data_IF_687268802910
#
_entry.id   IF_687268802910
#
_cell.length_a   1.000
_cell.length_b   1.000
_cell.length_c   1.000
_cell.angle_alpha   90.00
_cell.angle_beta   90.00
_cell.angle_gamma   90.00
#
_symmetry.space_group_name_H-M   'P 1'
#
loop_
_entity.id
_entity.type
_entity.pdbx_description
1 polymer ?
#
# COMPACT_ATOMS: atom_id res chain seq x y z
N UNK A 1 -26.51 28.62 -9.05
CA UNK A 1 -25.47 27.75 -9.24
C UNK A 1 -25.42 26.28 -9.71
N UNK A 2 -25.41 26.04 -10.76
CA UNK A 2 -25.51 24.71 -11.27
C UNK A 2 -24.43 23.43 -11.03
N UNK A 3 -24.69 22.69 -10.02
CA UNK A 3 -23.83 21.54 -9.84
C UNK A 3 -23.90 20.67 -10.99
N UNK A 4 -23.41 21.06 -12.27
CA UNK A 4 -22.74 19.77 -13.47
C UNK A 4 -22.93 18.62 -12.39
N UNK A 5 -23.58 17.00 -12.00
CA UNK A 5 -23.54 16.56 -12.05
C UNK A 5 -22.82 15.59 -12.90
N UNK A 6 -21.24 15.81 -13.15
CA UNK A 6 -20.72 14.66 -13.69
C UNK A 6 -20.60 13.14 -13.14
N UNK A 7 -21.41 12.51 -14.13
CA UNK A 7 -22.02 11.14 -13.69
C UNK A 7 -20.51 10.59 -13.83
N UNK A 8 -20.16 9.87 -12.37
CA UNK A 8 -18.81 9.32 -11.88
C UNK A 8 -18.88 8.12 -12.34
N UNK A 9 -18.25 7.51 -13.32
CA UNK A 9 -17.87 6.13 -13.97
C UNK A 9 -17.66 5.49 -12.54
N UNK A 10 -18.31 4.75 -11.47
CA UNK A 10 -18.04 4.15 -10.09
C UNK A 10 -17.52 2.93 -10.70
N UNK A 11 -17.54 2.22 -11.20
CA UNK A 11 -16.95 0.54 -12.05
C UNK A 11 -15.80 0.97 -12.24
N UNK A 12 -15.54 2.15 -13.33
CA UNK A 12 -14.52 2.67 -13.96
C UNK A 12 -13.02 2.80 -12.80
N UNK A 13 -13.62 3.79 -12.23
CA UNK A 13 -13.29 3.86 -10.92
C UNK A 13 -12.44 2.91 -9.88
N UNK A 14 -13.11 1.88 -9.56
CA UNK A 14 -13.24 0.94 -9.01
C UNK A 14 -12.13 0.13 -9.34
N UNK A 15 -12.02 -0.17 -10.83
CA UNK A 15 -11.05 -1.17 -11.50
C UNK A 15 -9.94 -0.44 -11.89
N UNK A 16 -9.63 0.62 -12.21
CA UNK A 16 -8.48 1.23 -11.31
C UNK A 16 -7.77 1.29 -9.83
N UNK A 17 -8.59 1.06 -9.01
CA UNK A 17 -8.19 1.24 -7.79
C UNK A 17 -7.77 -0.34 -7.72
N UNK A 18 -8.00 -1.49 -8.44
CA UNK A 18 -7.69 -2.45 -8.34
C UNK A 18 -6.41 -2.74 -9.21
N UNK A 19 -6.03 -1.90 -10.18
CA UNK A 19 -4.84 -1.70 -11.19
C UNK A 19 -3.36 -1.41 -10.41
N UNK A 20 -3.77 -0.11 -9.74
CA UNK A 20 -3.28 0.38 -8.66
C UNK A 20 -2.52 -0.43 -7.42
N UNK A 21 -3.51 -1.23 -7.20
CA UNK A 21 -3.11 -1.81 -6.28
C UNK A 21 -2.12 -3.28 -6.45
N UNK A 22 -2.83 -3.52 -8.03
CA UNK A 22 -1.60 -4.74 -8.50
C UNK A 22 -0.02 -4.11 -8.28
N UNK A 23 0.04 -3.03 -9.05
CA UNK A 23 0.75 -2.45 -9.50
C UNK A 23 1.70 -1.96 -7.85
N UNK A 24 1.34 -1.70 -6.85
CA UNK A 24 1.35 -1.90 -5.52
C UNK A 24 1.83 -3.05 -5.06
N UNK A 25 1.66 -3.83 -5.42
CA UNK A 25 2.14 -5.65 -4.62
C UNK A 25 2.92 -5.32 -5.42
N UNK A 26 3.41 -5.34 -6.80
CA UNK A 26 4.86 -5.62 -7.62
C UNK A 26 5.46 -4.61 -7.01
N UNK A 27 5.80 -3.38 -6.70
CA UNK A 27 6.56 -2.49 -6.35
C UNK A 27 7.12 -3.22 -5.04
N UNK A 28 6.44 -3.52 -4.30
CA UNK A 28 6.49 -4.23 -2.66
C UNK A 28 7.56 -5.10 -3.48
N UNK A 29 7.10 -6.26 -3.35
CA UNK A 29 8.01 -7.76 -4.25
C UNK A 29 9.37 -7.14 -4.92
N UNK A 30 9.33 -5.97 -5.64
CA UNK A 30 10.59 -5.55 -6.04
C UNK A 30 11.24 -4.86 -4.70
N UNK A 31 10.88 -3.91 -4.02
CA UNK A 31 11.67 -3.06 -2.75
C UNK A 31 12.06 -4.47 -2.07
N UNK A 32 11.30 -5.51 -1.23
CA UNK A 32 11.85 -6.14 -0.56
C UNK A 32 12.93 -7.02 -1.26
N UNK A 33 12.70 -7.76 -2.17
CA UNK A 33 13.82 -8.03 -2.79
C UNK A 33 15.21 -7.48 -3.40
N UNK A 34 14.99 -6.24 -3.33
CA UNK A 34 16.41 -6.02 -4.17
C UNK A 34 16.97 -5.63 -2.20
N UNK A 35 16.19 -5.49 -1.34
CA UNK A 35 16.64 -5.29 -0.05
C UNK A 35 17.08 -6.48 0.80
N UNK A 36 16.73 -7.80 0.47
CA UNK A 36 17.25 -9.19 0.66
C UNK A 36 18.56 -9.14 0.00
N UNK A 37 18.67 -8.92 -1.42
CA UNK A 37 19.98 -8.80 -2.01
C UNK A 37 20.64 -8.29 -1.45
N UNK A 38 20.68 -7.38 -0.91
CA UNK A 38 21.46 -5.91 0.00
C UNK A 38 22.26 -6.55 1.06
N UNK A 39 21.00 -7.10 1.69
CA UNK A 39 21.37 -7.93 3.12
C UNK A 39 22.68 -9.03 2.63
N UNK A 40 22.35 -9.80 1.69
CA UNK A 40 23.14 -10.76 1.05
C UNK A 40 24.55 -10.54 0.47
N UNK A 41 24.65 -9.70 -0.43
CA UNK A 41 25.83 -8.79 -0.78
C UNK A 41 26.66 -8.05 -0.70
N UNK A 42 25.81 -7.39 0.89
CA UNK A 42 26.44 -5.93 1.00
C UNK A 42 26.37 -4.66 0.05
N UNK A 43 26.23 -4.70 -1.15
CA UNK A 43 26.08 -3.62 -2.33
C UNK A 43 25.28 -2.76 -2.37
N UNK A 44 25.35 -1.88 -1.24
CA UNK A 44 24.11 -0.56 -1.75
C UNK A 44 23.70 0.26 -2.53
N UNK A 45 24.39 0.26 -3.53
CA UNK A 45 24.23 0.59 -5.11
C UNK A 45 22.71 -0.05 -5.43
N UNK A 46 22.62 -0.76 -6.19
CA UNK A 46 21.58 -1.82 -6.40
C UNK A 46 20.06 -1.35 -5.95
N UNK A 47 20.62 -1.85 -4.78
CA UNK A 47 19.51 -1.69 -3.57
C UNK A 47 18.68 0.22 -3.36
N UNK A 48 19.93 0.93 -3.29
CA UNK A 48 19.60 2.73 -3.67
C UNK A 48 18.65 3.35 -5.06
N UNK A 49 19.26 2.08 -5.70
CA UNK A 49 18.31 2.49 -7.06
C UNK A 49 16.73 2.40 -7.11
N UNK A 50 16.91 0.97 -6.42
CA UNK A 50 15.56 0.39 -6.20
C UNK A 50 14.91 1.08 -5.15
N UNK A 51 15.22 1.49 -4.42
CA UNK A 51 14.55 2.35 -3.62
C UNK A 51 14.01 3.72 -4.49
N UNK A 52 14.59 4.16 -5.04
CA UNK A 52 14.27 5.49 -5.96
C UNK A 52 13.37 5.41 -6.41
N UNK A 53 13.49 4.15 -7.44
CA UNK A 53 12.63 3.53 -8.54
C UNK A 53 10.85 3.02 -7.82
N UNK A 54 11.06 2.01 -6.86
CA UNK A 54 10.19 1.93 -5.76
C UNK A 54 9.25 3.04 -5.54
N UNK A 55 9.89 4.12 -4.55
CA UNK A 55 9.58 5.40 -4.37
C UNK A 55 8.71 6.39 -5.03
N UNK A 56 9.13 6.09 -6.82
CA UNK A 56 8.43 6.94 -7.91
C UNK A 56 7.27 5.94 -8.25
N UNK A 57 7.12 4.87 -8.02
CA UNK A 57 5.82 4.07 -8.25
C UNK A 57 5.15 4.16 -7.57
N UNK A 58 5.36 4.26 -6.10
CA UNK A 58 4.66 4.24 -4.52
C UNK A 58 3.86 5.57 -4.95
N UNK A 59 4.56 6.98 -5.17
CA UNK A 59 3.67 7.88 -5.44
C UNK A 59 2.83 8.33 -6.52
N UNK A 60 3.32 7.18 -7.78
CA UNK A 60 2.32 7.03 -9.21
C UNK A 60 0.99 6.79 -8.56
N UNK A 61 1.15 5.84 -7.96
CA UNK A 61 -0.03 4.82 -7.07
C UNK A 61 -1.18 5.68 -6.21
N UNK A 62 -0.37 6.13 -5.45
CA UNK A 62 -1.18 7.00 -4.54
C UNK A 62 -1.55 8.22 -5.29
N UNK A 63 -1.15 8.61 -6.26
CA UNK A 63 -1.56 9.99 -6.51
C UNK A 63 -2.59 9.87 -7.56
N UNK A 64 -3.03 8.51 -8.44
CA UNK A 64 -3.91 8.05 -8.56
C UNK A 64 -4.95 7.88 -7.86
N UNK A 65 -4.86 7.13 -6.68
CA UNK A 65 -6.41 6.65 -5.95
C UNK A 65 -6.56 8.06 -5.19
N UNK A 66 -5.54 8.89 -4.87
CA UNK A 66 -6.35 10.23 -4.32
C UNK A 66 -6.94 11.01 -5.57
N UNK A 67 -6.72 10.88 -6.55
CA UNK A 67 -7.56 11.56 -7.68
C UNK A 67 -9.07 10.84 -8.07
N UNK A 68 -9.30 9.82 -7.82
CA UNK A 68 -10.05 8.70 -7.65
C UNK A 68 -11.11 9.19 -6.02
N UNK A 69 -10.35 9.18 -5.17
CA UNK A 69 -11.28 9.41 -3.63
C UNK A 69 -11.87 10.67 -4.23
N UNK A 70 -11.19 12.03 -4.59
CA UNK A 70 -11.32 13.15 -4.52
C UNK A 70 -12.69 13.13 -5.88
N UNK A 71 -12.49 12.67 -6.69
CA UNK A 71 -14.07 12.22 -7.88
C UNK A 71 -14.99 11.84 -6.89
N UNK A 72 -15.09 11.23 -5.96
CA UNK A 72 -16.24 10.29 -5.47
C UNK A 72 -16.43 11.28 -4.40
N UNK A 73 -15.52 12.28 -3.72
CA UNK A 73 -16.17 13.03 -2.15
C UNK A 73 -16.76 13.92 -3.13
N UNK A 74 -16.01 14.99 -4.50
CA UNK A 74 -16.80 15.95 -5.17
C UNK A 74 -18.26 15.35 -5.92
N UNK A 75 -18.26 14.13 -6.15
CA UNK A 75 -19.39 13.73 -6.68
C UNK A 75 -20.75 12.92 -5.33
N UNK A 76 -20.17 13.50 -4.28
CA UNK A 76 -20.81 13.25 -3.37
C UNK A 76 -20.77 11.43 -3.42
N UNK A 77 -20.69 10.70 -3.54
CA UNK A 77 -19.92 9.03 -3.23
C UNK A 77 -19.31 8.90 -2.30
N UNK A 78 -19.50 9.72 -0.93
CA UNK A 78 -18.97 9.27 0.13
C UNK A 78 -18.26 7.85 1.03
N UNK A 79 -19.58 6.75 0.49
CA UNK A 79 -19.04 5.49 1.24
C UNK A 79 -17.55 5.42 0.13
N UNK A 80 -17.51 5.46 -1.07
CA UNK A 80 -16.34 5.01 -1.87
C UNK A 80 -15.31 5.52 -1.52
N UNK A 81 -15.53 7.12 -1.45
CA UNK A 81 -14.06 8.30 -0.79
C UNK A 81 -13.07 7.63 0.19
N UNK A 82 -14.22 7.55 1.74
CA UNK A 82 -13.70 7.00 2.93
C UNK A 82 -13.48 5.35 2.69
N UNK A 83 -13.61 4.86 1.62
CA UNK A 83 -13.54 3.54 1.85
C UNK A 83 -12.02 3.62 1.10
N UNK A 84 -11.53 4.80 0.17
CA UNK A 84 -10.29 4.75 -0.35
C UNK A 84 -9.35 5.73 0.52
N UNK A 85 -10.23 6.39 1.44
CA UNK A 85 -9.50 6.88 2.41
C UNK A 85 -8.20 5.98 3.03
N UNK A 86 -9.50 5.25 3.66
CA UNK A 86 -9.05 3.49 4.77
C UNK A 86 -7.66 2.84 3.87
N UNK A 87 -7.88 2.61 2.65
CA UNK A 87 -7.04 2.24 2.20
C UNK A 87 -5.59 2.41 1.70
N UNK A 88 -5.54 3.95 1.70
CA UNK A 88 -4.82 5.19 1.61
C UNK A 88 -3.78 4.93 3.18
N UNK A 89 -4.38 4.78 3.91
CA UNK A 89 -3.75 4.89 5.46
C UNK A 89 -3.51 3.84 5.96
N UNK A 90 -3.87 2.75 5.40
CA UNK A 90 -3.02 1.44 5.52
C UNK A 90 -1.93 1.11 4.53
N UNK A 91 -2.10 1.48 3.63
CA UNK A 91 -1.07 1.28 2.64
C UNK A 91 0.05 2.40 2.65
N UNK A 92 0.05 3.57 3.56
CA UNK A 92 0.70 4.02 4.35
C UNK A 92 1.53 3.56 5.75
N UNK A 93 0.67 2.89 6.54
CA UNK A 93 1.44 2.33 8.04
C UNK A 93 2.20 1.37 7.40
N UNK A 94 1.81 0.54 5.90
CA UNK A 94 2.34 -0.94 5.45
C UNK A 94 3.61 -0.36 5.18
N UNK A 95 3.90 0.85 4.07
CA UNK A 95 5.38 1.29 3.39
C UNK A 95 6.43 1.48 5.00
N UNK A 96 5.83 2.50 5.81
CA UNK A 96 6.25 2.99 6.87
C UNK A 96 6.70 1.86 7.89
N UNK A 97 6.00 0.45 8.21
CA UNK A 97 6.61 -0.93 9.23
C UNK A 97 7.53 -1.21 8.20
N UNK A 98 7.23 -1.42 6.88
CA UNK A 98 8.14 -2.26 5.70
C UNK A 98 9.77 -1.45 5.95
N UNK A 99 9.74 -0.48 5.87
CA UNK A 99 11.14 0.71 6.11
C UNK A 99 11.42 0.41 7.45
N UNK A 100 10.74 0.29 8.55
CA UNK A 100 11.16 0.31 10.18
C UNK A 100 12.04 -1.53 9.75
N UNK A 101 10.89 -2.22 9.46
CA UNK A 101 11.67 -3.61 9.50
C UNK A 101 13.25 -3.10 8.70
N UNK A 102 12.99 -2.74 7.74
CA UNK A 102 14.53 -3.27 7.13
C UNK A 102 15.70 -2.37 7.76
N UNK A 103 15.26 -0.90 8.64
CA UNK A 103 16.00 -0.59 9.44
C UNK A 103 16.59 -1.49 9.99
N UNK A 104 15.92 -2.23 10.68
CA UNK A 104 15.78 -3.20 11.97
C UNK A 104 17.17 -4.23 11.94
N UNK A 105 16.40 -4.77 10.66
CA UNK A 105 16.97 -5.97 10.27
C UNK A 105 18.53 -5.64 9.68
N UNK A 106 18.76 -3.76 9.55
CA UNK A 106 20.73 -3.85 8.85
C UNK A 106 20.97 -3.42 10.34
N UNK A 107 20.54 -3.31 11.21
CA UNK A 107 20.81 -3.19 12.92
C UNK A 107 21.09 -4.39 13.14
N UNK A 108 21.48 -5.72 12.86
CA UNK A 108 21.64 -6.69 13.77
C UNK A 108 22.27 -6.40 14.59
N UNK A 109 22.03 -6.92 15.78
CA UNK A 109 23.78 -7.07 17.14
C UNK A 109 24.54 -8.14 16.88
N UNK A 110 25.62 -7.57 17.70
CA UNK A 110 26.92 -8.30 17.41
C UNK A 110 26.88 -9.36 18.14
N UNK A 111 27.05 -10.37 18.06
CA UNK A 111 27.35 -11.86 18.73
C UNK A 111 27.53 -11.75 20.25
N UNK A 112 27.93 -10.88 20.90
CA UNK A 112 28.21 -10.41 22.39
C UNK A 112 27.09 -9.60 23.08
N UNK A 113 26.21 -9.55 21.83
CA UNK A 113 24.85 -8.13 22.37
C UNK A 113 23.49 -8.90 23.07
N UNK A 114 23.04 -8.34 23.97
CA UNK A 114 21.89 -9.31 23.85
C UNK A 114 20.58 -9.16 23.07
N UNK A 115 20.59 -9.78 21.87
CA UNK A 115 19.55 -10.42 21.31
C UNK A 115 17.66 -10.16 21.47
N UNK A 116 17.69 -10.41 22.76
CA UNK A 116 16.47 -10.80 22.99
C UNK A 116 15.25 -9.52 22.99
N UNK A 117 15.54 -8.46 23.49
CA UNK A 117 15.06 -6.96 23.02
C UNK A 117 15.22 -7.33 21.79
N UNK A 118 16.09 -7.11 20.71
CA UNK A 118 15.68 -7.17 19.15
C UNK A 118 15.13 -7.91 18.69
N UNK A 119 15.20 -9.33 19.03
CA UNK A 119 14.22 -10.42 18.56
C UNK A 119 12.85 -10.00 18.87
N UNK A 120 12.33 -9.21 20.15
CA UNK A 120 10.78 -8.82 20.67
C UNK A 120 10.30 -7.65 19.67
N UNK A 121 11.43 -6.92 19.30
CA UNK A 121 10.85 -5.78 18.48
C UNK A 121 10.59 -6.19 16.79
N UNK A 122 11.10 -6.82 16.45
CA UNK A 122 11.19 -7.87 15.42
C UNK A 122 10.00 -8.32 15.10
N UNK A 123 9.75 -9.57 16.02
CA UNK A 123 8.29 -9.91 16.19
C UNK A 123 7.33 -8.89 16.03
N UNK A 124 7.54 -7.84 17.13
CA UNK A 124 6.61 -7.15 17.22
C UNK A 124 5.91 -6.47 15.65
N UNK A 125 7.33 -5.53 15.03
CA UNK A 125 7.26 -4.94 14.17
C UNK A 125 6.63 -6.29 12.95
N UNK A 126 6.70 -7.50 13.16
CA UNK A 126 6.61 -7.99 11.51
C UNK A 126 5.09 -8.36 12.20
N UNK A 127 4.16 -8.33 13.44
CA UNK A 127 2.66 -9.23 13.42
C UNK A 127 2.49 -7.43 13.48
N UNK A 128 2.79 -6.25 13.88
CA UNK A 128 2.14 -5.32 13.03
C UNK A 128 1.62 -4.96 11.77
N UNK A 129 2.80 -5.65 10.42
CA UNK A 129 2.49 -5.31 9.79
C UNK A 129 1.61 -6.22 9.05
N UNK A 130 1.80 -7.53 9.57
CA UNK A 130 0.90 -8.71 8.99
C UNK A 130 -1.13 -8.04 9.33
N UNK A 131 -1.09 -7.19 10.19
CA UNK A 131 -2.34 -6.81 11.09
C UNK A 131 -2.85 -5.80 9.95
N UNK A 132 -1.73 -4.75 9.49
CA UNK A 132 -2.22 -3.47 8.31
C UNK A 132 -2.59 -4.84 6.87
N UNK A 133 -1.37 -5.61 6.34
CA UNK A 133 -2.05 -6.13 5.32
C UNK A 133 -3.33 -6.64 5.50
N UNK A 134 -3.67 -7.56 6.70
CA UNK A 134 -4.66 -8.08 6.44
C UNK A 134 -5.41 -6.62 6.36
N UNK A 135 -5.76 -5.38 6.65
CA UNK A 135 -6.51 -4.40 6.75
C UNK A 135 -6.55 -3.66 5.45
N UNK A 136 -5.69 -3.85 4.37
CA UNK A 136 -5.69 -3.69 3.05
C UNK A 136 -6.55 -4.96 2.29
N UNK A 137 -6.13 -6.11 2.35
CA UNK A 137 -7.12 -7.23 1.92
C UNK A 137 -8.16 -7.05 2.47
N UNK A 138 -8.87 -6.63 3.40
CA UNK A 138 -10.32 -6.60 3.98
C UNK A 138 -10.91 -5.27 2.90
N UNK A 139 -10.24 -4.15 2.62
CA UNK A 139 -10.77 -3.42 1.95
C UNK A 139 -10.79 -3.61 0.67
N UNK A 140 -9.76 -4.10 0.00
CA UNK A 140 -9.88 -4.50 -1.27
C UNK A 140 -10.95 -5.67 -1.59
N UNK A 141 -11.51 -6.47 -0.40
CA UNK A 141 -12.31 -7.71 -0.74
C UNK A 141 -13.94 -6.60 -0.91
N UNK A 142 -13.71 -5.08 0.24
CA UNK A 142 -15.06 -4.61 0.09
C UNK A 142 -15.29 -3.58 -1.26
N UNK A 143 -14.02 -3.51 -1.96
CA UNK A 143 -14.05 -2.67 -3.18
C UNK A 143 -14.50 -3.87 -4.74
N UNK A 144 -13.91 -4.95 -3.99
CA UNK A 144 -14.10 -6.23 -4.93
C UNK A 144 -16.03 -6.15 -4.60
N UNK A 145 -16.43 -6.66 -3.88
CA UNK A 145 -18.01 -6.45 -3.34
C UNK A 145 -18.77 -5.69 -4.20
N UNK A 146 -18.26 -4.13 -3.73
CA UNK A 146 -19.00 -3.02 -4.50
C UNK A 146 -18.99 -2.86 -5.83
N UNK A 147 -18.02 -3.49 -6.57
CA UNK A 147 -17.36 -3.55 -7.97
C UNK A 147 -18.55 -4.35 -8.69
N UNK A 148 -19.14 -5.49 -8.03
CA UNK A 148 -19.83 -7.02 -8.34
C UNK A 148 -21.19 -6.37 -8.49
N UNK A 149 -21.42 -5.45 -7.23
CA UNK A 149 -23.00 -4.89 -7.18
C UNK A 149 -22.99 -4.28 -7.86
N UNK A 150 -22.36 -3.15 -8.67
CA UNK A 150 -22.48 -2.13 -9.62
C UNK A 150 -22.94 -2.97 -10.68
N UNK A 151 -22.14 -3.82 -11.42
CA UNK A 151 -21.26 -4.70 -12.81
C UNK A 151 -23.47 -5.40 -12.88
N UNK A 152 -23.69 -5.89 -11.69
CA UNK A 152 -24.91 -7.10 -11.38
C UNK A 152 -26.12 -6.12 -11.47
N UNK A 153 -26.29 -4.73 -11.23
CA UNK A 153 -27.01 -3.52 -10.73
C UNK A 153 -28.00 -3.12 -12.30
N UNK A 154 -26.90 -3.02 -13.22
CA UNK A 154 -26.56 -2.52 -14.41
C UNK A 154 -27.08 -3.54 -15.19
N UNK A 155 -27.60 -4.45 -14.60
CA UNK A 155 -28.24 -5.77 -16.03
C UNK A 155 -29.58 -5.71 -15.75
#
# INVERSE_FOLDING_TARGET
FFFAHMTVNSVQCLQQVKEQQSVRAQTYRKFESAFAEYLRTKDFKPYQTACTECTLQFKACSEKVVSIERTFRDSGNLPYADLLRKLQDNEKMLLQLTVQLQQHRKNVPGPDEDSAVFERELEHLQKQRLQVVEGVNEVMDEVQIELTDLLMGDA
#
